data_IF_854953646164
#
_entry.id   IF_854953646164
#
_cell.length_a   1.000
_cell.length_b   1.000
_cell.length_c   1.000
_cell.angle_alpha   90.00
_cell.angle_beta   90.00
_cell.angle_gamma   90.00
#
_symmetry.space_group_name_H-M   'P 1'
#
loop_
_entity.id
_entity.type
_entity.pdbx_description
1 polymer ?
#
# COMPACT_ATOMS: atom_id res chain seq x y z
N UNK A 1 -11.91 25.36 61.67
CA UNK A 1 -12.23 24.70 60.95
C UNK A 1 -11.65 24.52 60.09
N UNK A 2 -10.72 24.72 59.06
CA UNK A 2 -10.48 24.79 57.41
C UNK A 2 -10.68 23.66 57.12
N UNK A 3 -11.94 23.65 56.14
CA UNK A 3 -12.46 22.89 55.33
C UNK A 3 -11.61 22.51 54.20
N UNK A 4 -10.99 21.35 53.78
CA UNK A 4 -10.44 20.80 52.68
C UNK A 4 -11.49 21.11 52.01
N UNK A 5 -11.33 21.84 50.78
CA UNK A 5 -11.43 21.29 49.42
C UNK A 5 -11.04 20.85 48.32
N UNK A 6 -11.64 19.46 48.93
CA UNK A 6 -11.08 18.46 47.37
C UNK A 6 -10.74 18.74 46.13
N UNK A 7 -9.71 18.88 45.30
CA UNK A 7 -9.38 19.42 44.26
C UNK A 7 -10.33 18.47 43.51
N UNK A 8 -10.63 19.39 42.26
CA UNK A 8 -11.95 18.68 41.28
C UNK A 8 -11.10 17.73 40.52
N UNK A 9 -11.93 16.44 40.22
CA UNK A 9 -11.44 15.49 39.73
C UNK A 9 -11.11 16.17 37.86
N UNK A 10 -10.10 16.09 37.80
CA UNK A 10 -9.41 16.22 36.37
C UNK A 10 -9.67 14.75 35.90
N UNK A 11 -11.14 15.23 34.74
CA UNK A 11 -10.95 14.58 33.17
C UNK A 11 -9.39 13.45 32.81
N UNK A 12 -9.94 12.16 32.77
CA UNK A 12 -8.86 11.41 32.46
C UNK A 12 -7.89 11.65 31.09
N UNK A 13 -9.04 12.90 29.89
CA UNK A 13 -7.47 12.83 29.31
C UNK A 13 -7.03 13.73 29.31
N UNK A 14 -7.13 15.08 30.29
CA UNK A 14 -6.44 16.15 30.73
C UNK A 14 -5.02 15.81 31.93
N UNK A 15 -5.47 14.49 32.35
CA UNK A 15 -4.36 13.79 33.35
C UNK A 15 -3.36 13.22 32.06
N UNK A 16 -3.97 12.71 30.94
CA UNK A 16 -3.01 12.41 30.05
C UNK A 16 -2.06 13.69 29.17
N UNK A 17 -2.90 14.86 28.85
CA UNK A 17 -2.19 15.71 28.40
C UNK A 17 -1.01 16.67 29.14
N UNK A 18 -1.54 16.07 30.87
CA UNK A 18 -0.40 16.85 31.85
C UNK A 18 0.81 15.95 31.86
N UNK A 19 0.31 14.44 32.15
CA UNK A 19 1.32 13.83 31.74
C UNK A 19 2.31 13.57 30.74
N UNK A 20 1.91 14.24 29.43
CA UNK A 20 2.79 14.19 28.37
C UNK A 20 4.01 15.05 28.35
N UNK A 21 3.89 16.48 29.04
CA UNK A 21 4.60 17.36 29.39
C UNK A 21 5.26 16.88 30.69
N UNK A 22 5.10 16.09 31.49
CA UNK A 22 6.17 15.73 32.44
C UNK A 22 7.16 15.54 32.41
N UNK A 23 8.37 15.65 33.65
CA UNK A 23 9.46 15.59 33.12
C UNK A 23 9.71 13.97 33.06
N UNK A 24 9.37 13.46 34.10
CA UNK A 24 9.19 11.87 34.28
C UNK A 24 9.01 10.94 32.90
N UNK A 25 8.08 11.32 32.06
CA UNK A 25 7.22 10.86 30.81
C UNK A 25 8.44 11.17 29.74
N UNK A 26 8.63 12.75 29.76
CA UNK A 26 10.09 13.36 28.49
C UNK A 26 11.34 12.49 28.76
N UNK A 27 11.50 11.73 30.25
CA UNK A 27 12.76 11.07 30.25
C UNK A 27 12.79 9.94 29.61
N UNK A 28 11.74 8.99 29.53
CA UNK A 28 11.90 7.73 29.30
C UNK A 28 10.21 7.18 27.94
N UNK A 29 9.70 8.28 27.68
CA UNK A 29 8.64 8.19 27.43
C UNK A 29 7.47 6.80 27.55
N UNK A 30 7.47 6.44 28.75
CA UNK A 30 7.09 5.45 29.25
C UNK A 30 5.50 5.88 30.61
N UNK A 31 4.66 5.10 30.42
CA UNK A 31 3.65 3.89 29.27
C UNK A 31 3.56 5.36 28.23
N UNK A 32 3.58 4.63 27.00
CA UNK A 32 3.17 5.00 25.53
C UNK A 32 1.69 6.48 26.12
N UNK A 33 2.19 7.71 25.69
CA UNK A 33 0.96 8.29 26.03
C UNK A 33 1.02 9.37 24.16
N UNK A 34 -1.06 9.35 24.09
CA UNK A 34 -0.98 9.44 22.51
C UNK A 34 -1.29 10.90 22.68
N UNK A 35 -0.76 11.97 24.21
CA UNK A 35 -0.97 13.26 23.74
C UNK A 35 1.04 13.54 23.33
N UNK A 36 1.58 12.63 23.95
CA UNK A 36 2.95 12.89 23.51
C UNK A 36 3.56 12.67 22.28
N UNK A 37 4.16 14.16 21.54
CA UNK A 37 4.60 13.75 19.84
C UNK A 37 5.19 12.84 19.72
N UNK A 38 6.77 12.80 20.52
CA UNK A 38 7.64 11.90 20.26
C UNK A 38 7.20 10.31 20.55
N UNK A 39 5.98 10.19 21.11
CA UNK A 39 4.82 8.83 21.46
C UNK A 39 4.73 8.39 20.15
N UNK A 40 3.72 9.50 19.98
CA UNK A 40 3.05 8.89 18.68
C UNK A 40 4.27 8.75 17.30
N UNK A 41 4.91 9.56 17.19
CA UNK A 41 6.28 9.43 16.02
C UNK A 41 7.03 8.33 16.37
N UNK A 42 7.70 8.50 17.33
CA UNK A 42 8.70 6.98 17.60
C UNK A 42 8.11 5.81 17.96
N UNK A 43 7.01 5.85 18.56
CA UNK A 43 5.90 4.52 18.94
C UNK A 43 4.96 4.11 17.72
N UNK A 44 5.07 4.43 16.32
CA UNK A 44 4.13 4.38 15.23
C UNK A 44 4.10 3.16 15.22
N UNK A 45 3.27 1.91 15.25
CA UNK A 45 3.14 0.54 15.50
C UNK A 45 2.12 0.75 13.84
N UNK A 46 3.05 0.63 12.66
CA UNK A 46 2.98 0.14 11.33
C UNK A 46 1.37 -0.43 11.41
N UNK A 47 0.60 0.06 10.60
CA UNK A 47 -1.20 -1.30 10.99
C UNK A 47 -0.79 -2.86 10.54
N UNK A 48 -1.03 -3.27 10.62
CA UNK A 48 -0.31 -4.46 10.59
C UNK A 48 -1.77 -4.82 9.18
N UNK A 49 -0.85 -5.51 8.30
CA UNK A 49 -1.66 -5.73 6.98
C UNK A 49 -2.73 -6.27 7.05
N UNK A 50 -4.23 -5.97 6.46
CA UNK A 50 -5.54 -6.68 6.85
C UNK A 50 -5.38 -8.20 6.55
N UNK A 51 -6.34 -8.91 7.36
CA UNK A 51 -6.29 -10.18 6.82
C UNK A 51 -6.14 -10.38 5.68
N UNK A 52 -5.10 -11.74 4.49
CA UNK A 52 -5.58 -11.60 3.25
C UNK A 52 -6.79 -11.70 2.73
N UNK A 53 -7.60 -10.88 1.99
CA UNK A 53 -8.54 -11.29 1.58
C UNK A 53 -8.51 -12.44 0.89
N UNK A 54 -9.43 -13.43 1.33
CA UNK A 54 -9.68 -14.68 0.67
C UNK A 54 -9.73 -14.49 -1.51
N UNK A 55 -8.74 -14.38 -1.89
CA UNK A 55 -9.00 -13.90 -3.55
C UNK A 55 -9.09 -15.33 -4.53
N UNK A 56 -10.54 -15.71 -3.87
CA UNK A 56 -11.54 -16.85 -4.59
C UNK A 56 -10.37 -18.35 -4.62
N UNK A 57 -10.66 -18.76 -5.48
CA UNK A 57 -10.26 -20.23 -5.67
C UNK A 57 -8.94 -19.92 -6.78
N UNK A 58 -7.49 -20.57 -6.64
CA UNK A 58 -6.31 -20.94 -7.26
C UNK A 58 -7.01 -20.86 -8.73
N UNK A 59 -6.60 -19.94 -10.09
CA UNK A 59 -7.53 -20.45 -11.66
C UNK A 59 -6.15 -21.56 -11.27
N UNK A 60 -6.74 -22.49 -12.49
CA UNK A 60 -6.03 -24.02 -12.73
C UNK A 60 -5.33 -23.61 -14.21
N UNK A 61 -5.89 -22.58 -15.00
CA UNK A 61 -5.13 -22.63 -16.55
C UNK A 61 -4.20 -21.12 -16.54
N UNK A 62 -3.79 -21.52 -17.59
CA UNK A 62 -3.23 -19.91 -17.98
C UNK A 62 -4.61 -18.90 -18.63
N UNK A 63 -4.00 -17.67 -18.52
CA UNK A 63 -4.96 -16.52 -18.72
C UNK A 63 -6.48 -16.48 -18.12
N UNK A 64 -6.78 -17.47 -17.40
CA UNK A 64 -8.22 -17.49 -16.42
C UNK A 64 -8.23 -16.44 -15.53
N UNK A 65 -7.03 -15.93 -14.52
CA UNK A 65 -6.90 -14.72 -13.99
C UNK A 65 -5.56 -14.18 -13.87
N UNK A 66 -5.06 -13.15 -14.78
CA UNK A 66 -3.98 -12.52 -14.68
C UNK A 66 -4.59 -11.06 -13.64
N UNK A 67 -3.19 -10.31 -13.34
CA UNK A 67 -3.04 -9.31 -12.40
C UNK A 67 -2.53 -8.06 -13.12
N UNK A 68 -2.55 -7.12 -13.49
CA UNK A 68 -1.83 -6.22 -14.20
C UNK A 68 -1.93 -4.86 -13.44
N UNK A 69 -0.53 -4.00 -13.58
CA UNK A 69 -0.45 -2.42 -12.91
C UNK A 69 0.80 -1.80 -13.53
N UNK A 70 0.74 -1.04 -13.34
CA UNK A 70 1.98 0.02 -14.21
C UNK A 70 2.58 0.08 -13.29
N UNK A 71 4.29 0.40 -13.80
CA UNK A 71 5.31 0.62 -13.40
C UNK A 71 5.79 1.88 -13.76
N UNK A 72 6.30 3.01 -12.95
CA UNK A 72 6.57 4.18 -13.59
C UNK A 72 8.45 4.14 -12.55
N UNK A 73 9.35 4.73 -14.06
CA UNK A 73 10.62 5.09 -13.70
C UNK A 73 10.47 6.64 -13.66
N UNK A 74 10.80 6.74 -12.02
CA UNK A 74 11.17 8.11 -11.68
C UNK A 74 12.12 8.73 -12.22
N UNK A 75 13.54 7.97 -12.33
CA UNK A 75 14.78 8.51 -13.09
C UNK A 75 15.33 8.15 -14.26
N UNK A 76 16.43 8.97 -15.15
CA UNK A 76 16.55 8.29 -16.08
C UNK A 76 17.29 7.39 -16.03
N UNK A 77 18.01 6.58 -14.91
CA UNK A 77 18.23 5.27 -14.78
C UNK A 77 17.39 4.66 -14.95
N UNK A 78 16.00 4.63 -14.39
CA UNK A 78 15.28 3.02 -14.27
C UNK A 78 14.70 3.49 -15.59
N UNK A 79 14.53 4.11 -16.70
CA UNK A 79 14.06 3.95 -17.82
C UNK A 79 14.35 2.18 -18.17
N UNK A 80 13.97 2.24 -19.59
CA UNK A 80 14.17 1.38 -20.60
C UNK A 80 14.70 1.28 -21.46
N UNK A 81 15.79 0.34 -22.12
CA UNK A 81 16.96 0.59 -22.63
C UNK A 81 16.55 1.76 -24.20
N UNK A 82 14.92 1.29 -24.31
CA UNK A 82 14.86 2.52 -25.49
C UNK A 82 14.38 3.65 -25.14
N UNK A 83 14.60 4.55 -24.15
CA UNK A 83 13.95 5.55 -23.12
C UNK A 83 12.51 5.67 -22.60
N UNK A 84 11.80 4.63 -22.68
CA UNK A 84 10.57 4.60 -21.62
C UNK A 84 10.46 5.02 -19.99
N UNK A 85 9.45 5.31 -20.04
CA UNK A 85 9.26 5.71 -18.63
C UNK A 85 8.12 4.74 -17.69
N UNK A 86 7.55 4.34 -18.80
CA UNK A 86 6.58 3.51 -18.26
C UNK A 86 6.53 1.76 -18.72
N UNK A 87 5.91 1.21 -18.23
CA UNK A 87 5.92 -0.69 -18.05
C UNK A 87 4.53 -0.91 -17.66
N UNK A 88 3.78 -1.65 -18.29
CA UNK A 88 3.04 -2.64 -17.97
C UNK A 88 3.29 -4.41 -17.23
N UNK A 89 3.16 -4.33 -15.99
CA UNK A 89 3.47 -5.75 -15.63
C UNK A 89 2.29 -6.58 -15.18
N UNK A 90 2.55 -7.96 -15.66
CA UNK A 90 1.52 -8.70 -15.96
C UNK A 90 1.76 -9.67 -15.28
N UNK A 91 1.20 -10.64 -14.41
CA UNK A 91 1.23 -11.59 -13.59
C UNK A 91 0.18 -12.61 -13.65
N UNK A 92 0.28 -13.97 -14.04
CA UNK A 92 -0.71 -15.16 -14.51
C UNK A 92 -0.39 -16.02 -13.00
N UNK A 93 -1.50 -15.94 -12.16
CA UNK A 93 -2.26 -16.50 -11.09
C UNK A 93 -1.90 -17.94 -11.31
N UNK A 94 -2.20 -18.73 -12.06
CA UNK A 94 -1.85 -20.63 -12.54
C UNK A 94 -1.06 -20.24 -12.88
N UNK A 95 -0.40 -20.46 -13.93
CA UNK A 95 1.34 -20.16 -14.09
C UNK A 95 2.25 -20.02 -13.13
N UNK A 96 1.97 -18.73 -12.41
CA UNK A 96 2.98 -17.91 -11.50
C UNK A 96 3.63 -16.80 -12.48
N UNK A 97 3.35 -17.11 -14.13
CA UNK A 97 4.47 -16.45 -14.69
C UNK A 97 3.89 -14.99 -14.86
N UNK A 98 5.23 -14.31 -14.55
CA UNK A 98 5.08 -12.81 -14.88
C UNK A 98 6.21 -12.09 -15.71
N UNK A 99 5.24 -10.69 -16.42
CA UNK A 99 6.12 -10.59 -17.42
C UNK A 99 6.29 -8.81 -17.17
N UNK A 100 6.83 -8.35 -17.77
CA UNK A 100 7.49 -6.80 -17.57
C UNK A 100 7.32 -5.76 -19.44
N UNK A 101 6.35 -5.32 -19.65
CA UNK A 101 6.52 -4.84 -21.25
C UNK A 101 6.91 -3.43 -20.93
N UNK A 102 7.84 -2.83 -21.26
CA UNK A 102 8.25 -0.83 -21.39
C UNK A 102 6.94 -0.69 -22.69
N UNK A 103 6.33 0.46 -22.01
CA UNK A 103 5.62 1.05 -23.00
C UNK A 103 6.04 2.41 -23.37
N UNK A 104 5.74 3.08 -24.27
CA UNK A 104 5.91 4.69 -24.73
C UNK A 104 4.82 5.74 -23.59
N UNK A 105 3.76 4.70 -23.27
CA UNK A 105 2.34 5.46 -22.59
C UNK A 105 1.85 4.86 -22.09
N UNK A 106 1.02 5.59 -20.91
CA UNK A 106 -0.17 4.69 -20.23
C UNK A 106 -1.11 4.52 -20.86
N UNK A 107 -1.16 4.95 -22.62
CA UNK A 107 -2.39 4.72 -23.00
C UNK A 107 -3.19 3.31 -23.36
N UNK A 108 -4.33 3.48 -22.85
CA UNK A 108 -4.96 2.00 -23.54
C UNK A 108 -4.67 0.99 -24.61
N UNK A 109 -4.11 1.39 -25.89
CA UNK A 109 -3.71 1.00 -26.43
C UNK A 109 -2.67 0.33 -26.36
N UNK A 110 -1.38 0.84 -26.28
CA UNK A 110 0.30 -0.20 -25.15
C UNK A 110 -0.55 -1.12 -24.16
N UNK A 111 -1.50 -0.44 -23.31
CA UNK A 111 -1.62 -1.99 -22.38
C UNK A 111 -2.63 -3.17 -23.14
N UNK A 112 -3.25 -2.92 -24.24
CA UNK A 112 -3.97 -3.65 -25.01
C UNK A 112 -2.39 -4.55 -25.72
N UNK A 113 -1.87 -4.14 -25.98
CA UNK A 113 -1.07 -4.77 -27.05
C UNK A 113 0.27 -5.08 -26.28
N UNK A 114 0.05 -4.59 -24.96
CA UNK A 114 1.42 -5.67 -23.75
C UNK A 114 0.54 -6.80 -23.18
N UNK A 115 -1.30 -6.43 -23.41
CA UNK A 115 -1.62 -7.93 -22.83
C UNK A 115 -2.13 -9.03 -23.92
N UNK A 116 -1.78 -8.52 -25.23
CA UNK A 116 -2.20 -9.60 -26.35
C UNK A 116 -0.49 -10.24 -26.66
N UNK A 117 0.48 -9.57 -26.16
CA UNK A 117 1.69 -10.38 -26.34
C UNK A 117 2.27 -11.31 -24.99
N UNK A 118 1.71 -10.84 -24.04
CA UNK A 118 1.68 -11.71 -22.23
C UNK A 118 0.39 -13.12 -23.16
N UNK A 119 -0.51 -12.62 -23.21
CA UNK A 119 -1.57 -14.10 -23.86
C UNK A 119 -1.04 -14.75 -25.22
N UNK A 120 -0.07 -14.54 -26.17
CA UNK A 120 0.57 -15.27 -27.11
C UNK A 120 -1.18 -15.22 -28.30
N UNK A 121 -0.27 -16.34 -29.40
CA UNK A 121 -1.19 -16.24 -30.29
C UNK A 121 -2.82 -17.25 -30.02
N UNK A 122 -2.61 -18.04 -29.13
CA UNK A 122 -3.70 -19.20 -28.70
C UNK A 122 -4.00 -18.98 -27.74
N UNK A 123 -3.69 -18.61 -26.63
CA UNK A 123 -4.28 -18.12 -25.33
C UNK A 123 -5.27 -16.87 -25.49
N UNK A 124 -6.35 -16.81 -24.30
CA UNK A 124 -6.63 -15.97 -23.98
C UNK A 124 -7.14 -15.72 -22.48
N UNK A 125 -7.39 -14.36 -22.23
CA UNK A 125 -7.28 -13.41 -20.95
C UNK A 125 -8.83 -13.68 -20.99
N UNK A 126 -9.39 -14.40 -19.77
CA UNK A 126 -10.78 -14.65 -19.50
C UNK A 126 -10.62 -13.19 -18.16
N UNK A 127 -9.98 -12.85 -17.17
CA UNK A 127 -10.41 -11.60 -16.24
C UNK A 127 -8.97 -11.20 -15.68
N UNK A 128 -9.16 -9.79 -16.03
CA UNK A 128 -8.20 -9.02 -15.54
C UNK A 128 -8.28 -8.23 -14.27
N UNK A 129 -7.43 -8.40 -13.21
CA UNK A 129 -7.25 -7.42 -11.88
C UNK A 129 -6.29 -6.29 -11.83
N UNK A 130 -6.71 -5.36 -11.58
CA UNK A 130 -6.55 -4.39 -12.02
C UNK A 130 -6.53 -3.27 -10.44
N UNK A 131 -5.64 -1.88 -9.97
CA UNK A 131 -6.02 -1.11 -8.75
C UNK A 131 -7.09 -0.20 -9.15
N UNK A 132 -7.31 -0.46 -10.69
CA UNK A 132 -8.90 0.30 -11.53
C UNK A 132 -8.43 1.45 -11.81
N UNK A 133 -7.17 2.26 -12.36
CA UNK A 133 -6.99 2.81 -13.15
C UNK A 133 -7.38 2.65 -14.35
N UNK A 134 -7.71 4.24 -15.09
CA UNK A 134 -8.41 4.34 -16.11
C UNK A 134 -8.03 3.77 -17.33
N UNK A 135 -6.77 3.30 -17.31
CA UNK A 135 -6.13 2.76 -18.29
C UNK A 135 -6.53 1.46 -18.58
N UNK A 136 -6.48 0.64 -17.67
CA UNK A 136 -6.74 -0.90 -17.37
C UNK A 136 -8.50 -0.86 -16.95
N UNK A 137 -9.39 -0.62 -17.18
CA UNK A 137 -10.63 -0.35 -16.94
C UNK A 137 -11.00 -0.77 -18.37
#
# INVERSE_FOLDING_TARGET
ETELVEPPEICKQEKLKLEAKSVEHLRDHLPKNPYCHSCVVGKMIRKAHGKKREIGARPEVFGEQITADHLIAESAKSQSFLGDKDAVIVYDRAARWKDCYPVPTKGGDDVYASLNQFAGPDDKIKCIRSDGSPELK
#
